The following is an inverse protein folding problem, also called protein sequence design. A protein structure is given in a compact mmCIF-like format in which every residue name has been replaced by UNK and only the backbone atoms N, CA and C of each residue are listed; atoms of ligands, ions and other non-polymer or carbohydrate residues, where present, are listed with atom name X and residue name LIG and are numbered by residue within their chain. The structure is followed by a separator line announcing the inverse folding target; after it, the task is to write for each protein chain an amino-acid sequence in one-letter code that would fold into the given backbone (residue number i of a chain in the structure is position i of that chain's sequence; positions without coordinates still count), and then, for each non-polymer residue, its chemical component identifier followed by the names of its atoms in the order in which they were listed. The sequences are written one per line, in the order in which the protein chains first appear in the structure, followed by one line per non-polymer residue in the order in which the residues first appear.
data_IF_404507119572
#
_entry.id   IF_404507119572
#
_cell.length_a   1.000
_cell.length_b   1.000
_cell.length_c   1.000
_cell.angle_alpha   90.00
_cell.angle_beta   90.00
_cell.angle_gamma   90.00
#
_symmetry.space_group_name_H-M   'P 1'
#
loop_
_entity.id
_entity.type
_entity.pdbx_description
1 polymer ?
#
# COMPACT_ATOMS: atom_id res chain seq x y z
N UNK A 1 21.52 -7.74 0.60
CA UNK A 1 20.83 -8.25 1.86
C UNK A 1 21.62 -7.69 2.88
N UNK A 2 20.77 -5.72 3.26
CA UNK A 2 21.07 -5.58 4.15
C UNK A 2 21.14 -5.90 5.25
N UNK A 3 22.11 -6.28 6.25
CA UNK A 3 22.14 -6.58 7.71
C UNK A 3 21.87 -5.36 8.51
N UNK A 4 21.03 -5.80 9.79
CA UNK A 4 20.97 -4.95 10.62
C UNK A 4 21.84 -4.86 12.29
N UNK A 5 22.78 -4.49 12.41
CA UNK A 5 23.61 -4.57 13.37
C UNK A 5 23.46 -3.71 14.75
N UNK A 6 23.10 -4.31 16.35
CA UNK A 6 22.97 -3.82 17.36
C UNK A 6 24.23 -3.70 18.04
N UNK A 7 24.26 -2.39 18.16
CA UNK A 7 25.73 -2.48 19.16
C UNK A 7 25.60 -1.62 20.23
N UNK A 8 26.02 -1.82 21.54
CA UNK A 8 25.92 -1.25 22.69
C UNK A 8 26.08 -1.78 23.69
N UNK A 9 26.03 -1.61 24.93
CA UNK A 9 25.82 -2.52 26.53
C UNK A 9 25.01 -4.09 25.95
N UNK A 10 25.43 -4.75 27.00
CA UNK A 10 23.92 -5.81 26.71
C UNK A 10 22.88 -5.33 27.06
N UNK A 11 22.43 -4.27 27.96
CA UNK A 11 21.29 -3.72 28.37
C UNK A 11 20.59 -2.70 27.21
N UNK A 12 21.67 -2.01 26.49
CA UNK A 12 21.05 -1.53 25.53
C UNK A 12 20.69 -2.42 24.42
N UNK A 13 21.35 -3.41 24.27
CA UNK A 13 20.99 -4.05 22.86
C UNK A 13 19.99 -5.32 23.38
N UNK A 14 19.51 -5.44 24.50
CA UNK A 14 18.20 -5.88 25.07
C UNK A 14 17.18 -5.28 24.85
N UNK A 15 17.39 -3.50 25.64
CA UNK A 15 15.98 -2.86 24.67
C UNK A 15 15.72 -2.14 23.30
N UNK A 16 17.01 -2.32 22.83
CA UNK A 16 16.66 -2.17 21.62
C UNK A 16 16.38 -3.64 20.44
N UNK A 17 16.80 -4.67 20.92
CA UNK A 17 16.30 -6.05 19.97
C UNK A 17 14.61 -6.00 20.86
N UNK A 18 13.89 -5.58 21.96
CA UNK A 18 12.32 -5.01 22.07
C UNK A 18 11.77 -4.34 21.45
N UNK A 19 12.51 -3.20 20.81
CA UNK A 19 11.75 -2.30 20.05
C UNK A 19 11.83 -2.87 18.58
N UNK A 20 12.62 -3.61 18.46
CA UNK A 20 12.51 -4.28 17.08
C UNK A 20 11.24 -5.21 16.77
N UNK A 21 11.46 -5.81 18.20
CA UNK A 21 9.96 -6.40 18.08
C UNK A 21 9.12 -5.82 18.31
N UNK A 22 9.01 -5.13 18.89
CA UNK A 22 7.57 -4.37 19.17
C UNK A 22 7.16 -4.02 17.53
N UNK A 23 7.69 -3.29 16.77
CA UNK A 23 8.13 -2.57 15.18
C UNK A 23 7.17 -4.18 14.61
N UNK A 24 8.23 -4.99 14.63
CA UNK A 24 7.63 -6.65 13.98
C UNK A 24 5.59 -6.62 14.18
N UNK A 25 5.80 -6.69 15.16
CA UNK A 25 4.45 -7.16 15.68
C UNK A 25 3.15 -6.29 15.44
N UNK A 26 3.85 -4.76 15.57
CA UNK A 26 3.06 -3.71 15.14
C UNK A 26 2.35 -4.10 13.66
N UNK A 27 3.85 -3.75 12.85
CA UNK A 27 3.34 -4.01 11.21
C UNK A 27 2.73 -5.11 10.68
N UNK A 28 3.46 -6.62 11.59
CA UNK A 28 2.84 -7.76 10.93
C UNK A 28 1.25 -7.44 11.51
N UNK A 29 0.26 -6.95 12.35
CA UNK A 29 -0.94 -6.75 12.94
C UNK A 29 -2.01 -5.50 11.90
N UNK A 30 -1.02 -3.96 11.97
CA UNK A 30 -1.73 -3.13 11.55
C UNK A 30 -1.28 -2.62 9.94
N UNK A 31 0.02 -3.58 9.65
CA UNK A 31 0.66 -2.93 8.06
C UNK A 31 1.00 -1.70 8.46
N UNK A 32 1.50 -1.31 7.09
CA UNK A 32 1.54 0.47 6.83
C UNK A 32 0.32 1.11 6.43
N UNK A 33 0.01 2.76 6.68
CA UNK A 33 -0.45 3.58 5.93
C UNK A 33 -0.31 3.18 4.91
N UNK A 34 -1.11 3.23 3.80
CA UNK A 34 -1.12 2.83 2.33
C UNK A 34 -1.47 4.51 2.06
N UNK A 35 -1.11 4.29 0.25
CA UNK A 35 -1.25 5.82 0.11
C UNK A 35 -0.40 6.93 -0.37
N UNK A 36 0.76 6.09 0.29
CA UNK A 36 1.92 7.48 0.58
C UNK A 36 1.91 8.23 -0.61
N UNK A 37 2.37 9.62 -0.33
CA UNK A 37 3.11 9.88 -1.82
C UNK A 37 4.42 9.63 -2.73
N UNK A 38 5.30 8.27 -1.51
CA UNK A 38 6.26 7.86 -2.51
C UNK A 38 5.85 6.65 -3.39
N UNK A 39 4.72 6.10 -3.26
CA UNK A 39 3.80 4.80 -3.71
C UNK A 39 3.29 5.10 -5.21
N UNK A 40 3.60 4.29 -5.86
CA UNK A 40 2.98 4.27 -7.41
C UNK A 40 2.18 3.24 -7.30
N UNK A 41 1.05 3.72 -8.12
CA UNK A 41 -0.31 2.89 -8.39
C UNK A 41 -1.04 2.07 -9.40
N UNK A 42 -0.95 0.78 -10.32
CA UNK A 42 -1.40 0.84 -11.08
C UNK A 42 -2.78 0.66 -11.46
N UNK A 43 -3.92 1.28 -12.01
CA UNK A 43 -5.00 1.23 -12.59
C UNK A 43 -5.35 -0.06 -13.39
N UNK A 44 -5.89 -1.25 -13.26
CA UNK A 44 -6.23 -2.03 -14.31
C UNK A 44 -7.70 -2.34 -14.67
N UNK A 45 -8.01 -2.27 -15.64
CA UNK A 45 -9.56 -2.13 -16.04
C UNK A 45 -9.95 -3.58 -15.94
N UNK A 46 -11.26 -4.24 -15.70
CA UNK A 46 -11.77 -4.96 -15.39
C UNK A 46 -11.11 -5.85 -17.06
N UNK A 47 -10.90 -6.94 -17.38
CA UNK A 47 -10.62 -7.71 -18.45
C UNK A 47 -11.45 -8.54 -19.48
N UNK A 48 -12.69 -7.85 -19.30
CA UNK A 48 -13.71 -8.20 -19.81
C UNK A 48 -13.83 -7.15 -20.86
N UNK A 49 -15.01 -7.61 -21.90
CA UNK A 49 -15.49 -5.95 -23.16
C UNK A 49 -16.31 -5.57 -22.43
N UNK A 50 -16.53 -5.59 -20.95
CA UNK A 50 -17.50 -4.56 -20.34
C UNK A 50 -16.35 -3.30 -19.50
N UNK A 51 -15.81 -2.41 -19.95
CA UNK A 51 -15.28 -1.87 -19.61
C UNK A 51 -16.35 -0.53 -18.98
N UNK A 52 -16.50 0.16 -18.20
CA UNK A 52 -17.27 1.36 -17.93
C UNK A 52 -16.31 2.63 -18.52
N UNK A 53 -17.52 3.59 -19.11
CA UNK A 53 -16.71 4.71 -20.16
C UNK A 53 -16.00 5.55 -18.81
N UNK A 54 -16.33 5.69 -17.39
CA UNK A 54 -15.54 6.18 -16.27
C UNK A 54 -14.21 5.34 -16.22
N UNK A 55 -13.85 4.26 -16.17
CA UNK A 55 -12.46 3.57 -16.03
C UNK A 55 -11.66 3.57 -17.00
N UNK A 56 -12.31 3.43 -18.43
CA UNK A 56 -11.21 2.70 -19.72
C UNK A 56 -10.37 3.63 -19.57
N UNK A 57 -10.30 5.11 -19.55
CA UNK A 57 -9.20 6.46 -19.57
C UNK A 57 -8.13 6.09 -18.72
N UNK A 58 -8.73 5.39 -17.29
CA UNK A 58 -7.53 5.27 -16.45
C UNK A 58 -6.74 3.99 -16.94
N UNK A 59 -6.62 3.00 -17.68
CA UNK A 59 -6.38 1.68 -18.04
C UNK A 59 -4.78 1.60 -17.90
N UNK A 60 -4.40 1.18 -17.41
CA UNK A 60 -2.84 1.00 -17.07
C UNK A 60 -2.22 2.40 -16.39
N UNK A 61 -3.22 3.55 -16.09
CA UNK A 61 -2.64 4.89 -15.98
C UNK A 61 -1.73 4.20 -14.15
N UNK A 62 -0.56 5.05 -14.24
CA UNK A 62 0.12 5.14 -13.33
C UNK A 62 -0.47 6.14 -11.80
N UNK A 63 -0.96 6.61 -10.75
CA UNK A 63 -0.96 7.62 -10.06
C UNK A 63 -0.38 7.30 -8.85
N UNK A 64 -0.15 8.23 -8.05
CA UNK A 64 0.87 8.30 -6.77
C UNK A 64 0.08 7.90 -5.72
N UNK A 65 0.09 7.32 -4.44
CA UNK A 65 -0.73 7.21 -3.46
C UNK A 65 -1.47 8.56 -3.28
N UNK A 66 -1.40 9.14 -3.23
CA UNK A 66 -1.94 10.73 -2.85
C UNK A 66 -3.24 11.10 -3.90
N UNK A 67 -2.78 11.08 -5.12
CA UNK A 67 -3.61 10.96 -5.91
C UNK A 67 -4.68 10.13 -6.01
N UNK A 68 -4.63 8.88 -5.31
CA UNK A 68 -5.81 7.81 -5.90
C UNK A 68 -7.06 8.19 -5.00
N UNK A 69 -7.06 8.91 -3.88
CA UNK A 69 -8.76 9.48 -3.75
C UNK A 69 -9.09 10.68 -4.13
N UNK A 70 -8.53 11.45 -5.14
CA UNK A 70 -8.94 12.49 -6.01
C UNK A 70 -9.17 11.89 -7.36
N UNK A 71 -8.83 10.55 -7.56
CA UNK A 71 -9.13 10.01 -8.84
C UNK A 71 -10.37 9.43 -8.35
N UNK A 72 -10.62 8.33 -7.48
CA UNK A 72 -11.36 7.50 -7.00
C UNK A 72 -11.65 7.68 -5.21
N UNK A 73 -12.94 8.55 -5.75
CA UNK A 73 -12.70 9.15 -4.19
C UNK A 73 -13.47 7.86 -3.08
N UNK A 74 -13.95 6.84 -3.95
CA UNK A 74 -14.69 5.76 -2.95
C UNK A 74 -14.12 4.64 -3.40
N UNK A 75 -13.43 3.78 -2.73
CA UNK A 75 -12.71 2.90 -3.36
C UNK A 75 -12.44 1.39 -1.64
N UNK A 76 -12.02 0.40 -1.86
CA UNK A 76 -12.24 -0.85 -0.85
C UNK A 76 -10.54 -1.39 -0.37
N UNK A 77 -9.74 -1.26 0.61
CA UNK A 77 -8.95 -1.97 0.46
C UNK A 77 -9.63 -3.87 0.40
N UNK A 78 -8.77 -4.10 -0.71
CA UNK A 78 -9.28 -5.72 -0.63
C UNK A 78 -8.13 -6.80 -0.54
N UNK A 79 -7.07 -6.25 -0.40
CA UNK A 79 -5.52 -6.64 0.05
C UNK A 79 -4.37 -5.79 0.27
N UNK A 80 -3.30 -6.35 0.78
CA UNK A 80 -1.99 -5.34 0.65
C UNK A 80 -1.77 -5.46 -0.36
N UNK A 81 -1.58 -3.81 -0.47
CA UNK A 81 -1.37 -3.53 -1.81
C UNK A 81 -2.08 -3.15 -2.84
N UNK A 82 -3.78 -3.71 -2.85
CA UNK A 82 -4.80 -3.80 -3.73
C UNK A 82 -6.37 -3.35 -2.79
N UNK A 83 -6.16 -2.45 -4.37
CA UNK A 83 -7.59 -1.61 -4.08
C UNK A 83 -8.93 -1.34 -4.91
N UNK A 84 -10.09 -1.79 -4.49
CA UNK A 84 -10.92 -1.91 -5.45
C UNK A 84 -11.89 -0.62 -5.57
N UNK A 85 -11.42 0.42 -6.56
CA UNK A 85 -12.80 1.67 -6.97
C UNK A 85 -13.72 1.18 -6.80
N UNK A 86 -14.96 1.90 -6.00
CA UNK A 86 -15.93 1.91 -6.39
C UNK A 86 -16.79 2.85 -6.85
N UNK A 87 -16.64 2.84 -7.89
CA UNK A 87 -17.07 4.22 -8.89
C UNK A 87 -18.71 4.10 -9.43
N UNK A 88 -18.90 3.03 -9.35
CA UNK A 88 -20.11 2.65 -9.11
C UNK A 88 -21.77 3.20 -8.07
N UNK A 89 -20.83 3.19 -7.11
CA UNK A 89 -21.88 3.53 -5.76
C UNK A 89 -22.06 4.48 -5.52
N UNK A 90 -21.62 5.67 -6.24
CA UNK A 90 -21.58 7.19 -6.15
C UNK A 90 -22.44 7.42 -7.19
N UNK A 91 -22.38 6.81 -8.81
CA UNK A 91 -22.61 7.30 -9.85
C UNK A 91 -23.98 6.87 -9.98
N UNK A 92 -24.73 7.71 -10.10
CA UNK A 92 -26.44 7.24 -9.85
C UNK A 92 -26.65 6.82 -12.00
N UNK A 93 -25.64 6.91 -12.81
CA UNK A 93 -25.76 6.38 -14.13
C UNK A 93 -25.38 5.23 -14.35
N UNK A 94 -24.56 4.50 -13.40
CA UNK A 94 -23.70 3.64 -14.01
C UNK A 94 -24.47 2.58 -12.77
N UNK A 95 -24.97 1.44 -13.37
CA UNK A 95 -25.60 0.63 -12.50
C UNK A 95 -24.89 -0.89 -12.90
N UNK A 96 -24.42 -1.24 -11.51
CA UNK A 96 -23.88 -2.68 -11.06
C UNK A 96 -22.63 -2.47 -10.38
N UNK A 97 -21.77 -3.64 -10.20
CA UNK A 97 -20.18 -3.18 -9.76
C UNK A 97 -19.39 -3.21 -10.52
N UNK A 98 -18.59 -2.36 -9.83
CA UNK A 98 -17.24 -2.03 -10.43
C UNK A 98 -16.11 -2.94 -9.86
N UNK A 99 -15.63 -3.70 -11.41
CA UNK A 99 -14.45 -4.70 -11.45
C UNK A 99 -13.47 -4.09 -11.60
N UNK A 100 -12.63 -2.95 -11.31
CA UNK A 100 -11.41 -2.42 -11.89
C UNK A 100 -10.75 -2.90 -10.62
N UNK A 101 -9.35 -2.70 -10.69
CA UNK A 101 -8.70 -2.94 -9.70
C UNK A 101 -7.30 -1.73 -9.98
N UNK A 102 -7.11 -1.42 -8.47
CA UNK A 102 -5.58 -0.49 -8.44
C UNK A 102 -4.53 -1.45 -7.59
N UNK A 103 -3.26 -1.67 -7.98
CA UNK A 103 -2.47 -2.24 -7.22
C UNK A 103 -1.05 -1.69 -7.23
N UNK A 104 -0.89 -1.39 -6.17
CA UNK A 104 0.67 -0.92 -5.79
C UNK A 104 2.02 -1.51 -6.28
N UNK A 105 2.74 -0.63 -7.35
CA UNK A 105 3.70 -0.73 -7.95
C UNK A 105 4.91 -1.75 -7.03
N UNK A 106 5.84 -2.64 -6.81
CA UNK A 106 7.10 -2.97 -5.98
C UNK A 106 6.58 -3.34 -4.81
N UNK A 107 5.29 -3.02 -4.35
CA UNK A 107 4.52 -3.48 -2.48
C UNK A 107 5.04 -4.10 -1.72
N UNK A 108 6.18 -5.35 -2.40
CA UNK A 108 6.88 -6.09 -1.28
C UNK A 108 8.39 -5.34 -1.42
N UNK A 109 8.90 -4.93 -2.23
CA UNK A 109 9.94 -3.87 -1.57
C UNK A 109 9.75 -2.65 -1.17
N UNK A 110 8.68 -2.35 -1.69
CA UNK A 110 8.62 -0.56 -0.56
C UNK A 110 8.18 -0.86 1.17
N UNK A 111 7.57 -2.29 1.26
CA UNK A 111 7.15 -2.64 2.26
C UNK A 111 8.44 -3.37 2.86
N UNK A 112 9.29 -4.04 2.06
CA UNK A 112 10.67 -4.73 2.78
C UNK A 112 11.47 -2.95 3.50
N UNK A 113 11.61 -2.50 2.36
CA UNK A 113 12.39 -0.95 2.83
C UNK A 113 12.14 -0.43 3.59
N UNK A 114 10.50 0.49 4.02
CA UNK A 114 10.11 0.91 5.03
C UNK A 114 10.38 0.17 6.44
N UNK A 115 10.08 -1.16 6.25
CA UNK A 115 10.44 -2.13 7.55
C UNK A 115 12.06 -2.15 7.94
N UNK A 116 12.93 -1.91 7.23
CA UNK A 116 14.80 -2.02 7.55
C UNK A 116 14.78 -1.00 7.79
N UNK A 117 13.87 0.26 7.45
CA UNK A 117 14.61 1.66 7.65
C UNK A 117 13.80 1.60 9.31
N UNK A 118 12.54 1.26 9.95
CA UNK A 118 12.12 1.40 10.98
C UNK A 118 12.72 0.80 12.23
N UNK A 119 13.73 -0.21 11.41
CA UNK A 119 14.75 -1.66 11.96
C UNK A 119 15.87 -0.85 12.03
N UNK A 120 16.43 -0.08 11.27
CA UNK A 120 18.30 0.85 11.46
C UNK A 120 17.60 1.35 12.13
N UNK A 121 16.49 2.30 12.24
CA UNK A 121 16.69 3.96 13.60
C UNK A 121 16.92 3.21 14.55
N UNK A 122 16.09 1.70 15.42
CA UNK A 122 16.17 1.42 16.63
C UNK A 122 17.48 0.78 16.76
N UNK A 123 18.09 0.36 15.63
CA UNK A 123 19.37 -0.29 15.87
C UNK A 123 20.54 0.35 16.01
N UNK A 124 20.80 1.75 16.05
CA UNK A 124 21.68 2.75 16.29
C UNK A 124 22.04 2.97 17.67
#
# INVERSE_FOLDING_TARGET
MSEILFVGTLEQIRERLLQAQDILETRATEGYPLLQPDEEWVFDTAKDERVCPVCSPHDRRVFRGDEIPGAFPSFEMIGVGEIAPRVHLDNPWLQGECRCGISLLDAKEIITERLFQELEEVSR
#
